data_IF_203196082980
#
_entry.id   IF_203196082980
#
_cell.length_a   1.000
_cell.length_b   1.000
_cell.length_c   1.000
_cell.angle_alpha   90.00
_cell.angle_beta   90.00
_cell.angle_gamma   90.00
#
_symmetry.space_group_name_H-M   'P 1'
#
loop_
_entity.id
_entity.type
_entity.pdbx_description
1 polymer ?
#
# COMPACT_ATOMS: atom_id res chain seq x y z
N UNK A 1 6.36 -43.40 -18.51
CA UNK A 1 6.91 -41.90 -18.25
C UNK A 1 6.07 -40.61 -17.42
N UNK A 2 4.84 -40.64 -18.44
CA UNK A 2 4.36 -39.20 -18.18
C UNK A 2 3.11 -39.15 -16.74
N UNK A 3 3.06 -40.44 -16.79
CA UNK A 3 1.94 -41.19 -15.41
C UNK A 3 2.69 -40.63 -14.12
N UNK A 4 3.45 -40.71 -13.94
CA UNK A 4 4.60 -40.92 -12.77
C UNK A 4 4.97 -39.31 -12.59
N UNK A 5 5.01 -38.57 -13.43
CA UNK A 5 5.41 -37.12 -13.13
C UNK A 5 4.26 -36.68 -13.09
N UNK A 6 3.31 -36.59 -13.66
CA UNK A 6 1.58 -35.93 -12.39
C UNK A 6 1.45 -36.78 -11.38
N UNK A 7 1.80 -38.08 -11.22
CA UNK A 7 1.38 -38.47 -9.56
C UNK A 7 2.54 -37.51 -8.54
N UNK A 8 4.01 -37.40 -9.40
CA UNK A 8 4.85 -36.65 -8.32
C UNK A 8 4.62 -35.04 -7.69
N UNK A 9 3.88 -34.86 -9.27
CA UNK A 9 3.76 -33.12 -9.48
C UNK A 9 2.58 -32.92 -8.17
N UNK A 10 1.51 -34.26 -8.26
CA UNK A 10 0.73 -33.81 -6.96
C UNK A 10 0.72 -34.50 -5.75
N UNK A 11 1.62 -35.33 -5.61
CA UNK A 11 1.79 -35.54 -4.22
C UNK A 11 2.58 -34.41 -3.83
N UNK A 12 3.56 -33.66 -4.66
CA UNK A 12 4.55 -32.56 -4.34
C UNK A 12 3.67 -31.30 -4.00
N UNK A 13 2.33 -31.06 -4.51
CA UNK A 13 1.59 -29.85 -4.39
C UNK A 13 0.44 -30.55 -3.11
N UNK A 14 0.49 -31.69 -2.77
CA UNK A 14 -0.44 -32.05 -1.50
C UNK A 14 0.58 -31.85 -0.52
N UNK A 15 1.78 -32.36 -0.38
CA UNK A 15 2.84 -31.98 0.49
C UNK A 15 2.90 -30.60 1.14
N UNK A 16 2.94 -29.77 -0.02
CA UNK A 16 3.74 -28.19 -0.06
C UNK A 16 1.99 -28.20 0.63
N UNK A 17 0.73 -28.21 0.00
CA UNK A 17 -0.41 -27.52 1.01
C UNK A 17 -0.01 -28.18 2.63
N UNK A 18 0.17 -29.26 2.56
CA UNK A 18 0.05 -30.20 4.24
C UNK A 18 1.21 -29.00 4.82
N UNK A 19 1.81 -28.68 4.15
CA UNK A 19 3.61 -27.91 5.09
C UNK A 19 3.22 -26.58 4.73
N UNK A 20 2.21 -25.68 4.02
CA UNK A 20 2.01 -24.51 4.29
C UNK A 20 0.66 -24.43 5.54
N UNK A 21 -0.16 -25.20 5.43
CA UNK A 21 -1.08 -25.50 6.15
C UNK A 21 -0.39 -25.72 7.83
N UNK A 22 0.80 -26.11 7.93
CA UNK A 22 1.44 -26.45 8.73
C UNK A 22 2.17 -25.44 9.39
N UNK A 23 2.91 -24.51 8.41
CA UNK A 23 3.62 -23.38 8.63
C UNK A 23 2.82 -22.25 9.11
N UNK A 24 1.46 -22.22 8.40
CA UNK A 24 0.73 -21.57 8.75
C UNK A 24 -0.65 -21.95 10.05
N UNK A 25 0.20 -22.83 10.78
CA UNK A 25 -0.64 -23.25 12.00
C UNK A 25 -0.42 -22.17 12.97
N UNK A 26 -1.57 -21.62 13.64
CA UNK A 26 -1.47 -20.53 14.63
C UNK A 26 -0.34 -21.13 15.76
N UNK A 27 1.04 -20.55 15.71
CA UNK A 27 1.40 -20.16 17.27
C UNK A 27 0.47 -20.22 18.46
N UNK A 28 0.68 -20.73 19.68
CA UNK A 28 -0.56 -20.76 21.10
C UNK A 28 0.07 -19.63 21.40
N UNK A 29 0.84 -18.78 20.89
CA UNK A 29 1.39 -16.96 21.81
C UNK A 29 0.14 -16.05 21.65
N UNK A 30 -0.81 -16.09 20.79
CA UNK A 30 -1.69 -15.17 20.01
C UNK A 30 -2.95 -14.46 21.37
N UNK A 31 -2.29 -15.69 21.83
CA UNK A 31 -4.57 -15.53 22.97
C UNK A 31 -3.95 -15.10 24.36
N UNK A 32 -2.77 -14.51 24.78
CA UNK A 32 -2.07 -13.79 25.77
C UNK A 32 -2.19 -12.54 25.61
N UNK A 33 -2.11 -12.01 24.32
CA UNK A 33 -2.30 -10.42 24.16
C UNK A 33 -3.86 -10.23 23.22
N UNK A 34 -4.35 -11.10 23.38
CA UNK A 34 -6.20 -10.67 22.60
C UNK A 34 -6.94 -9.90 24.03
N UNK A 35 -6.13 -10.45 25.17
CA UNK A 35 -7.34 -9.90 26.25
C UNK A 35 -7.13 -8.55 26.56
N UNK A 36 -6.07 -8.09 26.32
CA UNK A 36 -5.50 -6.24 26.67
C UNK A 36 -6.15 -5.65 25.49
N UNK A 37 -6.66 -6.32 24.31
CA UNK A 37 -7.15 -5.21 22.95
C UNK A 37 -8.68 -5.62 23.18
N UNK A 38 -9.12 -6.63 23.54
CA UNK A 38 -10.97 -6.85 23.37
C UNK A 38 -11.52 -5.87 24.36
N UNK A 39 -10.83 -4.77 25.51
CA UNK A 39 -11.65 -3.34 26.47
C UNK A 39 -11.85 -2.17 25.10
N UNK A 40 -11.27 -2.05 23.90
CA UNK A 40 -11.83 -1.29 22.88
C UNK A 40 -12.46 -1.16 21.98
N UNK A 41 -13.03 -2.23 21.79
CA UNK A 41 -13.62 -2.77 20.67
C UNK A 41 -15.33 -2.87 20.88
N UNK A 42 -16.08 -2.56 21.92
CA UNK A 42 -17.20 -2.56 21.96
C UNK A 42 -18.25 -1.31 21.25
N UNK A 43 -17.92 -0.56 20.98
CA UNK A 43 -19.12 1.00 20.71
C UNK A 43 -18.94 0.70 18.93
N UNK A 44 -18.28 0.06 18.00
CA UNK A 44 -18.12 0.10 16.30
C UNK A 44 -19.54 -0.47 15.46
N UNK A 45 -20.14 -0.26 16.52
CA UNK A 45 -21.85 -0.95 15.10
C UNK A 45 -23.12 0.66 15.37
N UNK A 46 -22.19 2.12 14.98
CA UNK A 46 -22.80 2.76 14.59
C UNK A 46 -22.84 3.25 13.44
N UNK A 47 -23.74 2.72 12.14
CA UNK A 47 -23.34 3.11 10.80
C UNK A 47 -22.87 4.23 10.11
N UNK A 48 -22.33 4.31 9.42
CA UNK A 48 -22.14 4.40 8.34
C UNK A 48 -21.93 3.33 6.88
N UNK A 49 -22.34 3.13 6.08
CA UNK A 49 -21.85 2.74 5.08
C UNK A 49 -21.56 3.54 3.72
N UNK A 50 -20.51 3.41 3.56
CA UNK A 50 -19.36 4.21 2.47
C UNK A 50 -19.52 2.74 1.28
N UNK A 51 -20.58 2.87 0.50
CA UNK A 51 -20.79 2.10 -0.71
C UNK A 51 -19.80 2.41 -1.69
N UNK A 52 -18.97 1.49 -1.77
CA UNK A 52 -18.07 1.16 -2.91
C UNK A 52 -17.81 -0.32 -3.02
N UNK A 53 -18.48 -0.26 -4.45
CA UNK A 53 -18.38 -1.77 -5.47
C UNK A 53 -17.66 -2.83 -5.60
N UNK A 54 -18.54 -3.87 -5.39
CA UNK A 54 -18.14 -5.04 -6.25
C UNK A 54 -16.66 -5.74 -6.00
N UNK A 55 -16.50 -6.28 -4.76
CA UNK A 55 -15.80 -7.25 -4.74
C UNK A 55 -16.27 -8.48 -3.66
N UNK A 56 -17.49 -7.92 -2.76
CA UNK A 56 -17.83 -9.21 -2.01
C UNK A 56 -18.56 -10.27 -2.59
N UNK A 57 -18.72 -10.52 -3.70
CA UNK A 57 -19.32 -11.45 -4.40
C UNK A 57 -18.19 -12.80 -4.68
N UNK A 58 -16.99 -12.45 -5.11
CA UNK A 58 -16.27 -13.25 -4.81
C UNK A 58 -15.52 -13.92 -3.84
N UNK A 59 -15.74 -13.19 -3.12
CA UNK A 59 -14.70 -13.19 -2.11
C UNK A 59 -15.73 -14.35 -0.56
N UNK A 60 -16.86 -13.92 -0.95
CA UNK A 60 -17.54 -15.16 -0.28
C UNK A 60 -17.51 -16.36 -0.01
N UNK A 61 -17.04 -16.87 -1.21
CA UNK A 61 -16.66 -18.36 -0.91
C UNK A 61 -15.42 -18.99 -0.46
N UNK A 62 -14.66 -17.58 -0.54
CA UNK A 62 -13.44 -18.19 0.01
C UNK A 62 -13.00 -17.80 1.20
N UNK A 63 -14.46 -16.65 2.22
CA UNK A 63 -13.90 -16.59 3.50
C UNK A 63 -14.77 -17.80 4.36
N UNK A 64 -15.84 -18.65 3.62
CA UNK A 64 -16.75 -19.50 3.96
C UNK A 64 -15.68 -20.70 4.29
N UNK A 65 -14.47 -20.76 3.38
CA UNK A 65 -13.48 -21.65 3.27
C UNK A 65 -12.55 -21.76 4.70
N UNK A 66 -12.50 -20.70 5.00
CA UNK A 66 -11.30 -20.28 6.17
C UNK A 66 -11.92 -20.48 7.01
N UNK A 67 -13.69 -20.58 7.30
CA UNK A 67 -13.94 -20.42 8.91
C UNK A 67 -13.95 -22.22 9.14
N UNK A 68 -14.07 -23.16 7.53
CA UNK A 68 -13.82 -24.40 8.21
C UNK A 68 -12.11 -24.64 8.15
N UNK A 69 -11.25 -23.91 8.55
CA UNK A 69 -9.94 -24.45 8.89
C UNK A 69 -9.48 -23.24 10.55
N UNK A 70 -10.48 -22.45 10.90
CA UNK A 70 -10.15 -22.59 12.32
C UNK A 70 -8.92 -21.98 12.57
N UNK A 71 -8.55 -20.39 12.31
CA UNK A 71 -7.33 -19.76 13.30
C UNK A 71 -7.64 -17.73 12.90
N UNK A 72 -7.62 -17.39 14.24
CA UNK A 72 -8.00 -15.69 14.19
C UNK A 72 -6.52 -14.97 13.23
N UNK A 73 -7.36 -13.95 12.25
CA UNK A 73 -5.92 -13.63 11.87
C UNK A 73 -4.88 -12.71 12.52
N UNK A 74 -4.25 -12.74 11.87
CA UNK A 74 -2.38 -12.62 12.77
C UNK A 74 -2.63 -10.82 12.81
N UNK A 75 -2.49 -10.30 13.82
CA UNK A 75 -2.46 -9.05 14.65
C UNK A 75 -1.81 -8.16 12.90
N UNK A 76 -0.74 -7.88 12.75
CA UNK A 76 0.17 -7.63 11.63
C UNK A 76 -0.46 -7.47 10.22
N UNK A 77 -1.44 -8.62 9.73
CA UNK A 77 -1.87 -8.39 8.74
C UNK A 77 -3.32 -7.51 8.70
N UNK A 78 -4.00 -7.57 10.06
CA UNK A 78 -4.71 -7.08 10.04
C UNK A 78 -4.34 -5.57 9.89
N UNK A 79 -3.05 -5.00 10.54
CA UNK A 79 -2.79 -4.15 10.40
C UNK A 79 -2.72 -3.47 9.24
N UNK A 80 -1.96 -4.21 8.30
CA UNK A 80 -1.83 -3.79 7.13
C UNK A 80 -3.01 -3.72 6.25
N UNK A 81 -4.21 -4.28 6.26
CA UNK A 81 -5.59 -4.21 6.01
C UNK A 81 -5.91 -2.64 6.31
N UNK A 82 -5.75 -2.78 8.02
CA UNK A 82 -6.36 -1.57 8.12
C UNK A 82 -5.81 0.24 7.55
N UNK A 83 -4.33 -0.38 7.39
CA UNK A 83 -4.00 0.60 6.72
C UNK A 83 -4.35 0.98 5.49
N UNK A 84 -4.25 -0.36 4.50
CA UNK A 84 -5.44 -0.05 3.12
C UNK A 84 -6.30 0.08 3.24
N UNK A 85 -7.10 0.84 4.09
CA UNK A 85 -8.47 1.19 4.13
C UNK A 85 -9.12 -0.15 4.48
N UNK A 86 -8.88 -1.03 4.61
CA UNK A 86 -10.02 -2.33 4.52
C UNK A 86 -10.00 -2.33 6.27
N UNK A 87 -11.39 -2.34 6.54
CA UNK A 87 -12.07 -2.15 8.25
C UNK A 87 -12.14 -3.20 8.91
N UNK A 88 -12.91 -3.94 7.97
CA UNK A 88 -13.81 -4.88 8.54
C UNK A 88 -13.01 -6.19 8.46
N UNK A 89 -13.60 -7.24 9.71
CA UNK A 89 -12.70 -8.33 9.78
C UNK A 89 -12.55 -9.15 9.03
N UNK A 90 -13.95 -9.24 8.44
CA UNK A 90 -13.99 -10.25 6.75
C UNK A 90 -13.15 -10.15 6.12
N UNK A 91 -12.19 -9.19 5.86
CA UNK A 91 -11.68 -8.93 4.91
C UNK A 91 -10.17 -9.52 5.17
N UNK A 92 -9.95 -9.58 6.72
CA UNK A 92 -8.34 -10.16 7.28
C UNK A 92 -8.78 -11.63 6.79
N UNK A 93 -10.03 -12.52 6.79
CA UNK A 93 -10.45 -13.97 6.32
C UNK A 93 -10.07 -13.84 4.98
N UNK A 94 -11.07 -12.75 4.10
CA UNK A 94 -10.90 -13.31 2.78
C UNK A 94 -9.31 -13.10 1.89
N UNK A 95 -8.67 -11.99 2.50
CA UNK A 95 -7.05 -12.02 2.23
C UNK A 95 -6.32 -13.38 3.00
N UNK A 96 -6.48 -13.83 4.04
CA UNK A 96 -5.33 -15.40 4.58
C UNK A 96 -6.41 -16.23 3.41
N UNK A 97 -7.50 -16.37 2.93
CA UNK A 97 -8.04 -17.01 2.01
C UNK A 97 -7.46 -17.28 0.74
N UNK A 98 -7.46 -15.80 0.23
CA UNK A 98 -6.77 -15.71 -0.72
C UNK A 98 -5.46 -16.45 -0.60
N UNK A 99 -4.38 -15.69 -0.22
CA UNK A 99 -2.65 -16.35 0.30
C UNK A 99 -2.70 -17.87 0.00
N UNK A 100 -3.95 -18.36 1.02
CA UNK A 100 -3.92 -19.55 0.67
C UNK A 100 -4.57 -20.51 -0.80
N UNK A 101 -5.40 -19.91 -0.90
CA UNK A 101 -6.03 -20.20 -2.30
C UNK A 101 -5.20 -20.34 -3.43
N UNK A 102 -4.47 -19.15 -3.77
CA UNK A 102 -3.72 -18.87 -4.49
C UNK A 102 -2.80 -19.65 -5.39
N UNK A 103 -1.49 -19.76 -3.98
CA UNK A 103 -0.57 -20.96 -4.20
C UNK A 103 -1.00 -22.59 -4.27
N UNK A 104 -2.14 -22.80 -3.98
CA UNK A 104 -2.94 -24.06 -3.90
C UNK A 104 -3.33 -24.03 -5.44
N UNK A 105 -4.03 -23.42 -5.87
CA UNK A 105 -4.72 -23.00 -7.41
C UNK A 105 -3.44 -23.30 -8.43
N UNK A 106 -2.68 -22.42 -8.16
CA UNK A 106 -1.65 -22.16 -9.01
C UNK A 106 0.07 -23.61 -9.24
N UNK A 107 -0.31 -24.37 -7.84
CA UNK A 107 0.35 -24.92 -8.25
C UNK A 107 -0.49 -26.46 -8.85
N UNK A 108 -1.44 -26.74 -8.47
CA UNK A 108 -2.36 -27.46 -9.18
C UNK A 108 -2.63 -27.11 -10.98
N UNK A 109 -2.71 -25.68 -11.06
CA UNK A 109 -2.47 -25.68 -12.77
C UNK A 109 -0.97 -25.92 -13.02
N UNK A 110 -0.05 -25.74 -12.70
CA UNK A 110 1.64 -25.95 -12.98
C UNK A 110 1.46 -27.70 -13.32
N UNK A 111 0.91 -28.37 -12.46
CA UNK A 111 0.99 -29.53 -12.37
C UNK A 111 -0.06 -29.92 -13.91
N UNK A 112 -0.91 -29.88 -13.70
CA UNK A 112 -1.78 -30.08 -15.33
C UNK A 112 -1.55 -29.42 -16.85
N UNK A 113 -1.03 -28.27 -16.98
CA UNK A 113 -0.14 -27.94 -18.25
C UNK A 113 1.01 -28.02 -18.40
N UNK A 114 1.96 -28.17 -17.68
CA UNK A 114 3.43 -28.25 -17.69
C UNK A 114 4.08 -29.83 -17.74
N UNK A 115 4.09 -30.12 -19.10
CA UNK A 115 5.07 -31.45 -19.09
C UNK A 115 6.38 -31.24 -18.76
N UNK A 116 7.04 -30.60 -19.07
CA UNK A 116 8.65 -30.26 -19.48
C UNK A 116 8.94 -29.63 -17.71
N UNK A 117 10.21 -30.04 -17.20
CA UNK A 117 10.84 -29.67 -15.80
C UNK A 117 10.13 -29.23 -15.01
N UNK A 118 8.77 -29.48 -14.58
CA UNK A 118 7.25 -29.97 -13.62
C UNK A 118 8.35 -29.02 -12.10
N UNK A 119 8.99 -29.41 -12.10
CA UNK A 119 9.34 -29.49 -10.81
C UNK A 119 10.27 -27.55 -10.67
N UNK A 120 10.65 -27.13 -11.70
CA UNK A 120 10.81 -25.71 -11.56
C UNK A 120 9.81 -24.75 -11.35
N UNK A 121 9.05 -25.09 -12.81
CA UNK A 121 8.00 -24.29 -12.91
C UNK A 121 6.99 -24.52 -11.56
N UNK A 122 6.61 -25.63 -10.96
CA UNK A 122 6.07 -25.44 -9.83
C UNK A 122 6.82 -24.40 -8.69
N UNK A 123 7.70 -24.88 -8.57
CA UNK A 123 8.68 -23.90 -7.66
C UNK A 123 8.29 -22.41 -7.76
N UNK A 124 8.69 -21.91 -8.70
CA UNK A 124 9.02 -20.76 -9.68
C UNK A 124 7.23 -19.86 -9.18
N UNK A 125 6.14 -20.55 -9.93
CA UNK A 125 5.03 -19.97 -9.94
C UNK A 125 4.26 -20.74 -8.40
N UNK A 126 4.73 -21.26 -7.51
CA UNK A 126 4.39 -21.35 -5.88
C UNK A 126 4.76 -20.23 -5.86
N UNK A 127 5.80 -19.68 -5.72
CA UNK A 127 6.48 -19.15 -4.80
C UNK A 127 5.88 -17.75 -5.49
N UNK A 128 5.69 -17.00 -6.77
CA UNK A 128 5.29 -15.91 -7.25
C UNK A 128 4.17 -15.86 -6.67
N UNK A 129 2.80 -16.61 -6.73
CA UNK A 129 1.85 -17.06 -6.48
C UNK A 129 1.54 -16.75 -4.46
N UNK A 130 2.33 -17.16 -3.84
CA UNK A 130 2.61 -16.89 -2.17
C UNK A 130 3.16 -15.30 -1.96
N UNK A 131 3.74 -14.56 -3.17
CA UNK A 131 4.41 -13.14 -2.80
C UNK A 131 3.41 -12.25 -3.45
N UNK A 132 2.54 -12.65 -4.17
CA UNK A 132 1.89 -11.80 -5.11
C UNK A 132 0.64 -10.68 -4.01
N UNK A 133 -0.03 -11.66 -3.39
CA UNK A 133 -1.11 -11.09 -2.21
C UNK A 133 -0.28 -9.76 -1.31
N UNK A 134 0.72 -10.28 -1.20
CA UNK A 134 1.56 -9.07 0.05
C UNK A 134 1.99 -7.88 -1.13
N UNK A 135 2.38 -7.98 -2.44
CA UNK A 135 3.10 -6.90 -3.47
C UNK A 135 1.76 -6.43 -3.47
N UNK A 136 0.62 -6.79 -3.86
CA UNK A 136 -0.71 -6.04 -3.62
C UNK A 136 -0.88 -5.27 -2.92
N UNK A 137 -1.06 -5.90 -2.03
CA UNK A 137 -1.70 -5.06 0.03
C UNK A 137 -0.31 -4.18 -0.37
N UNK A 138 1.00 -4.24 -0.22
CA UNK A 138 1.75 -3.19 -0.01
C UNK A 138 1.54 -1.82 -0.84
N UNK A 139 1.31 -2.09 -2.59
CA UNK A 139 0.85 -1.68 -3.63
C UNK A 139 -0.47 -0.48 -3.31
N UNK A 140 -1.99 -1.53 -2.78
CA UNK A 140 -2.81 -1.01 -2.28
C UNK A 140 -2.58 0.44 -0.82
N UNK A 141 -2.27 0.19 0.32
CA UNK A 141 -1.61 0.85 0.83
C UNK A 141 -0.22 2.10 0.43
N UNK A 142 0.22 1.56 -0.30
CA UNK A 142 1.02 3.22 -0.92
C UNK A 142 0.41 3.60 -1.42
N UNK A 143 -0.33 3.34 -2.85
CA UNK A 143 -1.74 4.40 -3.41
C UNK A 143 -2.78 5.22 -2.46
N UNK A 144 -3.03 4.14 -1.39
CA UNK A 144 -4.15 5.23 -0.65
C UNK A 144 -3.24 5.90 0.71
N UNK A 145 -1.97 5.85 0.59
CA UNK A 145 -1.39 6.56 1.39
C UNK A 145 -0.94 8.01 0.10
N UNK A 146 -0.62 8.08 -0.98
CA UNK A 146 -0.13 8.96 -1.76
C UNK A 146 -1.58 10.11 -1.97
N UNK A 147 -2.82 9.23 -2.03
CA UNK A 147 -4.05 10.09 -2.48
C UNK A 147 -4.34 10.62 -1.02
N UNK A 148 -4.23 10.36 0.29
CA UNK A 148 -4.51 10.78 1.31
C UNK A 148 -3.30 12.34 1.45
N UNK A 149 -1.91 12.17 0.84
CA UNK A 149 -0.76 13.08 0.80
C UNK A 149 -1.34 13.89 0.34
N UNK A 150 -1.78 13.52 -1.05
CA UNK A 150 -2.18 14.88 -2.19
C UNK A 150 -3.69 15.49 -1.53
N UNK A 151 -4.45 14.76 -0.88
CA UNK A 151 -5.51 15.34 -0.77
C UNK A 151 -5.72 16.21 0.44
N UNK A 152 -4.29 16.13 1.43
CA UNK A 152 -4.68 16.85 3.06
C UNK A 152 -4.43 18.46 2.79
N UNK A 153 -3.67 19.24 2.42
CA UNK A 153 -3.35 20.17 2.09
C UNK A 153 -4.92 20.98 1.90
N UNK A 154 -5.27 20.81 0.98
CA UNK A 154 -7.17 21.33 0.43
C UNK A 154 -7.96 20.93 1.41
N UNK A 155 -7.92 19.43 2.40
CA UNK A 155 -8.61 19.87 3.35
C UNK A 155 -8.44 20.13 4.62
N UNK A 156 -7.11 20.56 4.75
CA UNK A 156 -6.53 21.53 5.95
C UNK A 156 -6.77 23.20 5.29
N UNK A 157 -6.76 23.85 3.98
CA UNK A 157 -7.42 24.89 3.42
C UNK A 157 -9.16 25.29 4.26
N UNK A 158 -9.83 23.86 3.53
CA UNK A 158 -11.35 24.10 3.88
C UNK A 158 -11.61 23.96 5.41
N UNK A 159 -10.48 23.49 6.06
CA UNK A 159 -10.74 23.46 7.52
C UNK A 159 -10.40 24.74 8.33
N UNK A 160 -9.11 25.55 7.45
CA UNK A 160 -8.82 26.96 8.13
C UNK A 160 -9.82 27.78 7.96
N UNK A 161 -10.45 27.86 6.88
CA UNK A 161 -11.86 28.52 6.19
C UNK A 161 -13.38 28.50 7.41
N UNK A 162 -13.85 27.05 7.09
CA UNK A 162 -14.55 27.11 8.26
C UNK A 162 -14.46 27.27 9.74
N UNK A 163 -12.98 27.22 9.96
CA UNK A 163 -12.66 28.28 11.73
C UNK A 163 -13.00 29.58 11.32
N UNK A 164 -12.37 30.08 10.44
CA UNK A 164 -11.94 31.25 10.77
C UNK A 164 -13.90 32.04 10.30
N UNK A 165 -14.76 31.51 9.79
CA UNK A 165 -16.19 31.66 9.44
C UNK A 165 -16.84 31.22 11.16
N UNK A 166 -15.57 30.54 12.30
CA UNK A 166 -16.31 30.51 13.38
C UNK A 166 -16.38 29.46 14.09
N UNK A 167 -16.74 28.69 13.14
CA UNK A 167 -17.07 26.99 13.13
C UNK A 167 -16.23 26.45 14.27
N UNK A 168 -16.46 25.49 15.12
CA UNK A 168 -15.45 24.68 16.32
C UNK A 168 -14.76 23.60 15.29
N UNK A 169 -13.76 23.17 15.80
CA UNK A 169 -12.90 22.26 15.19
C UNK A 169 -13.83 21.06 15.12
N UNK A 170 -14.52 20.81 16.01
CA UNK A 170 -15.42 19.31 15.95
C UNK A 170 -16.83 19.66 14.51
N UNK A 171 -17.43 20.59 14.54
CA UNK A 171 -17.69 21.07 13.50
C UNK A 171 -17.32 20.94 12.19
N UNK A 172 -16.47 21.70 11.94
CA UNK A 172 -15.68 22.07 10.91
C UNK A 172 -14.84 20.57 10.42
N UNK A 173 -14.43 19.35 11.02
CA UNK A 173 -14.26 18.38 10.50
C UNK A 173 -14.73 17.67 9.95
N UNK A 174 -16.89 17.82 10.63
CA UNK A 174 -17.84 16.90 10.00
C UNK A 174 -18.33 17.43 8.40
N UNK A 175 -18.05 18.89 8.25
CA UNK A 175 -18.89 19.60 7.15
C UNK A 175 -17.13 19.32 6.28
N UNK A 176 -16.09 19.13 6.56
CA UNK A 176 -15.23 19.44 5.58
C UNK A 176 -15.31 18.18 5.32
N UNK A 177 -15.10 16.71 5.65
CA UNK A 177 -15.91 15.50 5.63
C UNK A 177 -17.22 15.03 4.54
N UNK A 178 -17.84 15.68 4.96
CA UNK A 178 -18.97 15.57 3.91
C UNK A 178 -18.58 15.98 2.54
N UNK A 179 -17.60 17.27 2.39
CA UNK A 179 -17.36 18.13 1.03
C UNK A 179 -16.63 17.47 0.61
N UNK A 180 -15.22 16.75 0.91
CA UNK A 180 -14.73 15.66 0.51
C UNK A 180 -14.61 14.45 -0.20
N UNK A 181 -16.40 14.22 0.33
CA UNK A 181 -16.79 12.53 -0.24
C UNK A 181 -16.81 12.56 -1.03
N UNK A 182 -16.90 13.26 -2.63
CA UNK A 182 -16.60 12.99 -4.01
C UNK A 182 -15.77 13.73 -4.35
N UNK A 183 -14.44 14.49 -4.09
CA UNK A 183 -13.26 14.72 -4.81
C UNK A 183 -12.00 13.60 -3.78
N UNK A 184 -12.35 13.21 -2.58
CA UNK A 184 -11.59 12.87 -1.73
C UNK A 184 -11.92 11.98 -0.59
N UNK A 185 -12.45 11.22 -1.15
CA UNK A 185 -13.66 9.71 -0.27
C UNK A 185 -12.16 9.03 0.87
N UNK A 186 -11.26 8.85 -0.12
CA UNK A 186 -10.31 7.96 1.36
C UNK A 186 -9.75 9.13 2.45
N UNK A 187 -9.85 10.57 2.68
CA UNK A 187 -9.51 11.37 3.03
C UNK A 187 -11.34 11.50 3.89
N UNK A 188 -11.82 12.06 3.54
CA UNK A 188 -13.43 12.04 3.95
C UNK A 188 -13.45 10.84 5.04
N UNK A 189 -13.48 9.44 4.64
CA UNK A 189 -14.27 8.42 5.59
C UNK A 189 -12.98 8.41 6.79
N UNK A 190 -11.87 9.11 6.93
CA UNK A 190 -10.84 9.05 8.08
C UNK A 190 -11.46 10.36 8.70
N UNK A 191 -11.66 11.38 8.18
CA UNK A 191 -11.98 12.48 9.59
C UNK A 191 -13.56 12.58 9.97
N UNK A 192 -14.66 11.91 9.16
CA UNK A 192 -15.62 11.09 9.31
C UNK A 192 -15.62 10.33 10.69
N UNK A 193 -14.64 9.29 10.76
CA UNK A 193 -13.85 8.48 11.21
C UNK A 193 -13.67 9.06 12.88
N UNK A 194 -13.13 10.21 12.60
CA UNK A 194 -12.94 10.54 13.75
C UNK A 194 -14.21 11.26 14.91
N UNK A 195 -14.98 11.72 13.95
CA UNK A 195 -16.21 11.79 15.16
C UNK A 195 -16.99 10.90 15.39
N UNK A 196 -17.40 9.81 14.43
CA UNK A 196 -17.86 8.81 14.99
C UNK A 196 -16.50 8.30 16.38
N UNK A 197 -15.34 8.50 16.44
CA UNK A 197 -14.59 8.08 18.08
C UNK A 197 -14.43 8.47 18.57
N UNK A 198 -15.10 10.23 18.85
CA UNK A 198 -15.71 10.88 19.75
C UNK A 198 -17.04 10.93 20.15
N UNK A 199 -18.02 10.65 19.25
CA UNK A 199 -19.30 10.37 19.75
C UNK A 199 -19.50 8.87 20.56
N UNK A 200 -18.68 8.20 20.59
CA UNK A 200 -18.53 7.25 21.30
C UNK A 200 -17.81 7.19 22.62
N UNK A 201 -17.35 8.76 23.25
CA UNK A 201 -16.86 8.79 24.06
C UNK A 201 -15.05 8.91 24.12
N UNK A 202 -14.77 8.45 22.95
CA UNK A 202 -12.91 8.50 23.09
C UNK A 202 -12.45 9.76 23.02
N UNK A 203 -11.61 10.22 23.55
CA UNK A 203 -10.83 11.51 24.16
C UNK A 203 -10.76 12.56 22.66
N UNK A 204 -10.81 13.45 22.35
CA UNK A 204 -10.50 14.28 21.18
C UNK A 204 -9.13 14.01 20.46
N UNK A 205 -8.20 14.40 21.25
CA UNK A 205 -6.56 13.79 21.20
C UNK A 205 -6.03 12.58 20.90
N UNK A 206 -6.65 11.68 20.95
CA UNK A 206 -6.83 10.13 20.75
C UNK A 206 -7.50 9.64 19.86
N UNK A 207 -8.64 10.31 19.22
CA UNK A 207 -8.92 10.28 18.20
C UNK A 207 -8.44 10.68 16.97
N UNK A 208 -7.71 11.87 17.04
CA UNK A 208 -6.64 12.39 15.96
C UNK A 208 -5.47 11.51 15.72
N UNK A 209 -4.99 11.06 17.36
CA UNK A 209 -3.60 9.87 17.02
C UNK A 209 -4.27 8.46 16.65
N UNK A 210 -5.44 7.94 16.65
CA UNK A 210 -5.73 6.89 15.64
C UNK A 210 -5.74 6.79 14.25
N UNK A 211 -6.21 7.92 14.10
CA UNK A 211 -6.15 8.59 12.98
C UNK A 211 -4.78 8.22 11.95
N UNK A 212 -3.81 8.96 13.00
CA UNK A 212 -2.38 9.03 11.98
C UNK A 212 -1.72 7.87 12.46
N UNK A 213 -2.61 6.79 13.46
CA UNK A 213 -1.94 5.44 13.40
C UNK A 213 -2.53 4.21 12.06
N UNK A 214 -3.58 4.75 11.77
CA UNK A 214 -4.48 4.35 10.91
C UNK A 214 -3.94 4.30 9.30
N UNK A 215 -3.59 5.71 9.00
CA UNK A 215 -3.49 6.22 7.72
C UNK A 215 -1.64 5.86 7.85
N UNK A 216 -0.90 6.09 8.90
CA UNK A 216 0.63 5.84 8.59
C UNK A 216 1.26 6.79 7.52
N UNK A 217 1.13 7.88 7.54
CA UNK A 217 1.75 9.25 6.68
C UNK A 217 2.21 10.04 7.89
N UNK A 218 3.41 10.73 7.53
CA UNK A 218 4.44 11.51 8.18
C UNK A 218 3.45 12.83 8.42
N UNK A 219 3.30 13.68 7.09
CA UNK A 219 2.54 14.69 7.36
C UNK A 219 0.98 14.76 7.79
N UNK A 220 0.24 13.48 7.97
CA UNK A 220 -0.89 13.50 9.08
C UNK A 220 -0.42 13.29 10.60
N UNK A 221 0.79 12.59 10.97
CA UNK A 221 1.41 12.54 12.37
C UNK A 221 1.80 14.19 12.85
N UNK A 222 2.02 14.88 11.99
CA UNK A 222 3.06 15.95 12.11
C UNK A 222 1.71 16.88 12.37
N UNK A 223 1.08 16.95 11.85
CA UNK A 223 -0.21 17.71 11.57
C UNK A 223 -1.31 17.18 13.26
N UNK A 224 -1.34 16.13 13.49
CA UNK A 224 -2.04 15.79 14.94
C UNK A 224 -1.36 16.40 15.70
N UNK A 225 0.22 16.44 15.75
CA UNK A 225 1.52 16.91 16.96
C UNK A 225 1.08 18.33 17.14
N UNK A 226 0.95 18.94 15.96
CA UNK A 226 0.54 20.87 15.63
C UNK A 226 -0.60 21.02 16.70
N UNK A 227 -1.75 20.18 16.31
CA UNK A 227 -2.94 20.46 16.46
C UNK A 227 -2.70 19.85 18.05
N UNK A 228 -2.59 19.44 18.30
CA UNK A 228 -2.58 18.50 19.93
C UNK A 228 -1.09 19.59 20.82
N UNK A 229 -0.63 20.32 20.12
CA UNK A 229 -0.08 21.69 20.87
C UNK A 229 -0.91 22.80 20.64
N UNK A 230 -1.30 23.04 19.77
CA UNK A 230 -2.31 24.62 19.29
C UNK A 230 -3.43 24.36 20.84
N UNK A 231 -4.29 23.24 21.04
CA UNK A 231 -4.90 22.94 21.99
C UNK A 231 -4.26 22.87 23.29
N UNK A 232 -3.24 22.30 23.86
CA UNK A 232 -2.72 22.78 25.18
C UNK A 232 -2.35 24.43 25.27
N UNK A 233 -1.60 25.48 24.34
CA UNK A 233 -1.44 26.28 24.40
C UNK A 233 -2.25 27.89 23.84
N UNK A 234 -3.65 27.03 23.26
CA UNK A 234 -4.62 28.16 23.32
C UNK A 234 -4.70 29.19 21.63
N UNK A 235 -3.01 29.05 21.10
CA UNK A 235 -2.97 29.66 19.91
C UNK A 235 -4.35 29.47 19.03
N UNK A 236 -4.48 30.50 18.25
CA UNK A 236 -5.81 30.05 17.06
C UNK A 236 -5.34 29.13 15.93
N UNK A 237 -6.01 28.25 15.90
CA UNK A 237 -6.10 26.78 15.04
C UNK A 237 -6.15 27.03 14.28
N UNK A 238 -7.14 28.32 13.37
CA UNK A 238 -7.39 28.74 11.72
C UNK A 238 -6.08 29.05 11.56
N UNK A 239 -5.07 29.52 11.86
CA UNK A 239 -4.20 30.56 11.40
C UNK A 239 -2.95 29.29 10.94
N UNK A 240 -2.68 28.30 12.20
CA UNK A 240 -1.69 27.38 12.48
C UNK A 240 -1.89 26.62 11.59
N UNK A 241 -3.11 26.31 10.87
CA UNK A 241 -3.69 24.95 9.76
C UNK A 241 -3.01 25.79 8.39
N UNK A 242 -3.65 26.80 7.89
CA UNK A 242 -3.84 27.97 7.21
C UNK A 242 -1.40 27.79 6.76
N UNK A 243 -0.59 27.90 7.67
CA UNK A 243 0.59 27.65 7.73
C UNK A 243 1.02 26.60 7.32
N UNK A 244 0.75 25.53 7.75
CA UNK A 244 0.86 24.10 7.38
C UNK A 244 0.09 23.60 6.24
N UNK A 245 -0.99 24.21 5.86
CA UNK A 245 -1.42 23.74 4.70
C UNK A 245 0.08 24.23 3.68
N UNK A 246 0.19 25.35 3.66
CA UNK A 246 1.28 26.23 2.68
C UNK A 246 2.46 25.15 2.98
N UNK A 247 2.75 25.14 3.77
CA UNK A 247 4.07 23.96 4.29
C UNK A 247 3.60 22.91 3.36
N UNK A 248 2.67 22.14 3.33
CA UNK A 248 2.61 20.81 2.38
C UNK A 248 2.60 21.24 1.27
N UNK A 249 1.89 22.28 0.76
CA UNK A 249 1.83 22.37 -0.61
C UNK A 249 3.28 23.02 -1.29
N UNK A 250 4.13 23.69 -0.42
CA UNK A 250 5.38 23.97 -0.80
C UNK A 250 6.49 22.50 -1.14
N UNK A 251 6.20 21.78 0.41
CA UNK A 251 6.52 20.25 0.05
C UNK A 251 6.35 19.30 -1.29
N UNK A 252 5.30 19.62 -1.98
CA UNK A 252 4.72 19.05 -3.33
C UNK A 252 5.41 19.61 -3.87
N UNK A 253 5.80 20.65 -4.14
CA UNK A 253 6.29 21.24 -5.03
C UNK A 253 7.86 21.27 -4.91
N UNK A 254 8.67 21.03 -4.14
CA UNK A 254 9.97 20.57 -3.93
C UNK A 254 10.49 19.35 -4.63
N UNK A 255 9.49 18.07 -3.88
CA UNK A 255 9.11 16.97 -4.67
C UNK A 255 9.30 17.36 -6.10
N UNK A 256 8.26 17.43 -6.85
CA UNK A 256 8.04 17.59 -7.77
C UNK A 256 9.36 18.24 -8.84
N UNK A 257 9.80 18.91 -8.04
CA UNK A 257 11.33 19.57 -8.42
C UNK A 257 12.32 18.42 -8.37
N UNK A 258 12.78 18.09 -7.53
CA UNK A 258 13.33 17.05 -7.18
C UNK A 258 12.93 16.22 -7.65
N UNK A 259 12.32 15.43 -8.45
CA UNK A 259 11.63 14.56 -9.55
C UNK A 259 12.20 14.96 -10.88
N UNK A 260 11.98 16.44 -11.31
CA UNK A 260 12.38 17.24 -12.54
C UNK A 260 13.63 16.89 -12.41
N UNK A 261 14.80 17.48 -11.44
CA UNK A 261 16.15 17.41 -12.13
C UNK A 261 16.45 16.09 -11.81
N UNK A 262 16.06 15.00 -11.18
CA UNK A 262 16.63 13.50 -11.27
C UNK A 262 16.43 13.25 -12.84
N UNK A 263 15.70 13.50 -13.33
CA UNK A 263 15.06 12.98 -14.72
C UNK A 263 15.88 13.59 -15.85
N UNK A 264 16.52 14.84 -16.07
CA UNK A 264 17.43 15.39 -16.30
C UNK A 264 18.83 14.91 -16.17
N UNK A 265 19.24 14.20 -14.84
CA UNK A 265 20.31 13.19 -14.99
C UNK A 265 20.25 11.95 -15.37
N UNK A 266 19.10 11.04 -15.54
CA UNK A 266 18.69 10.34 -15.96
C UNK A 266 18.97 10.06 -17.82
N UNK A 267 18.48 11.33 -18.41
CA UNK A 267 18.30 11.27 -19.86
C UNK A 267 20.45 11.12 -20.05
N UNK A 268 21.42 11.46 -19.73
CA UNK A 268 22.84 11.12 -19.69
C UNK A 268 23.22 10.18 -19.55
N UNK A 269 22.79 9.21 -19.03
CA UNK A 269 22.84 7.58 -19.39
C UNK A 269 22.93 7.18 -20.59
N UNK A 270 21.27 7.11 -21.44
CA UNK A 270 21.32 6.93 -22.87
C UNK A 270 22.43 8.22 -23.73
N UNK A 271 22.29 9.46 -23.48
CA UNK A 271 23.22 10.40 -24.14
C UNK A 271 24.59 9.30 -24.50
N UNK A 272 25.52 9.42 -22.93
CA UNK A 272 26.68 8.53 -23.35
C UNK A 272 26.74 7.29 -23.75
N UNK A 273 25.58 6.49 -23.27
CA UNK A 273 25.54 5.22 -24.13
C UNK A 273 25.40 4.91 -25.45
N UNK A 274 24.68 5.88 -26.07
CA UNK A 274 24.31 6.05 -27.59
C UNK A 274 25.51 6.81 -28.38
N UNK A 275 25.18 7.98 -28.03
CA UNK A 275 25.57 9.15 -28.55
C UNK A 275 27.53 8.98 -28.57
N UNK A 276 27.93 8.65 -27.79
CA UNK A 276 29.53 8.37 -27.03
C UNK A 276 30.19 7.58 -28.35
N UNK A 277 29.65 6.41 -28.26
CA UNK A 277 30.36 5.42 -29.25
C UNK A 277 30.22 5.17 -30.90
N UNK A 278 28.73 6.40 -30.89
CA UNK A 278 28.43 6.47 -32.04
C UNK A 278 29.47 7.16 -33.21
N UNK A 279 29.90 8.41 -31.94
CA UNK A 279 30.62 9.93 -32.40
C UNK A 279 32.43 9.06 -32.86
N UNK A 280 32.46 7.94 -31.86
CA UNK A 280 34.06 7.07 -31.85
C UNK A 280 33.83 6.60 -33.28
N UNK A 281 32.37 5.67 -33.78
CA UNK A 281 32.52 5.32 -34.44
C UNK A 281 33.21 5.70 -36.05
N UNK A 282 32.26 7.08 -36.11
CA UNK A 282 32.49 8.00 -36.91
C UNK A 282 33.72 8.80 -37.33
N UNK A 283 34.13 9.14 -36.10
CA UNK A 283 35.55 9.49 -36.48
C UNK A 283 37.07 8.66 -35.98
N UNK A 284 36.84 7.38 -36.05
CA UNK A 284 38.44 6.73 -35.85
C UNK A 284 38.26 5.90 -36.35
N UNK A 285 37.30 5.40 -37.65
CA UNK A 285 37.47 4.35 -38.82
C UNK A 285 37.78 5.35 -39.78
N UNK A 286 37.53 6.55 -40.49
CA UNK A 286 38.78 7.00 -41.15
C UNK A 286 39.86 7.32 -41.35
N UNK A 287 40.15 7.61 -39.55
CA UNK A 287 40.98 8.32 -39.63
C UNK A 287 42.07 6.01 -39.80
N UNK A 288 41.60 5.34 -38.97
CA UNK A 288 42.42 3.81 -39.42
C UNK A 288 42.64 3.90 -40.59
N UNK A 289 41.42 3.58 -41.56
CA UNK A 289 41.58 3.52 -42.73
C UNK A 289 42.53 4.02 -43.74
N UNK A 290 42.81 5.18 -43.08
CA UNK A 290 44.01 6.75 -43.88
C UNK A 290 45.09 5.85 -43.10
N UNK A 291 45.17 5.49 -41.99
CA UNK A 291 46.17 5.08 -41.65
C UNK A 291 47.12 3.67 -42.58
N UNK A 292 46.07 2.77 -42.47
CA UNK A 292 46.49 1.71 -43.25
C UNK A 292 46.61 2.05 -44.58
N UNK A 293 46.21 2.82 -45.32
CA UNK A 293 46.55 3.36 -47.08
C UNK A 293 47.78 3.87 -46.62
N UNK A 294 48.63 4.72 -45.64
CA UNK A 294 49.74 5.31 -45.75
C UNK A 294 50.80 4.57 -45.48
N UNK A 295 50.64 3.50 -44.64
CA UNK A 295 50.99 2.17 -44.33
C UNK A 295 51.67 1.46 -45.12
N UNK A 296 50.60 0.93 -46.09
CA UNK A 296 50.70 0.29 -47.38
C UNK A 296 51.65 0.59 -48.74
N UNK A 297 51.50 2.09 -48.85
CA UNK A 297 51.73 2.63 -49.94
C UNK A 297 53.31 2.60 -49.57
N UNK A 298 53.82 2.82 -48.52
CA UNK A 298 55.05 2.92 -48.06
C UNK A 298 56.20 1.47 -47.71
N UNK A 299 55.26 -0.07 -48.03
CA UNK A 299 55.78 -0.88 -48.31
C UNK A 299 55.92 -1.42 -49.81
N UNK A 300 56.01 -0.53 -50.78
CA UNK A 300 55.78 -1.08 -51.93
C UNK A 300 57.21 -0.18 -52.53
#
# INVERSE_FOLDING_TARGET
>A
MNLLIIAAGIGLSIIFFALLLFVLRPSRQSELLAEVTSRGSRVEDLGLQPRRYSFESLIRPLASFRRLFGGSPKPEVVRRLVLAGYRKPSYADAFIGLKLFLPAAAGLAVAFFVKNSVITWFVVVVLAAFFAPDFWLSHAINKRREKIRLSLPDALDLLAICMEAGLGLDQAIVRVGHELHLSHPELSDELLQINLEQRVGKPRIEAWRNMADRVDLESVRSFVNMLVQTERFGTPLSRSLAVFSDALRTQRRQKAEELAAKTTIKLIFPLVFFIFPSIFIVILIPAIITLIQHFSTFGR
#
